data_IF_042690297126
#
_entry.id   IF_042690297126
#
_cell.length_a   1.000
_cell.length_b   1.000
_cell.length_c   1.000
_cell.angle_alpha   90.00
_cell.angle_beta   90.00
_cell.angle_gamma   90.00
#
_symmetry.space_group_name_H-M   'P 1'
#
loop_
_entity.id
_entity.type
_entity.pdbx_description
1 polymer ?
#
# COMPACT_ATOMS: atom_id res chain seq x y z
N UNK A 1 20.83 16.26 -22.86
CA UNK A 1 20.39 15.72 -21.91
C UNK A 1 19.59 16.55 -21.28
N UNK A 2 17.95 16.44 -20.57
CA UNK A 2 17.12 17.50 -19.94
C UNK A 2 17.55 17.15 -17.98
N UNK A 3 18.41 18.58 -17.86
CA UNK A 3 18.72 18.27 -16.67
C UNK A 3 17.59 18.61 -15.35
N UNK A 4 17.29 17.96 -14.38
CA UNK A 4 16.73 17.97 -13.27
C UNK A 4 17.60 18.03 -11.78
N UNK A 5 16.84 18.46 -11.06
CA UNK A 5 17.59 18.32 -9.33
C UNK A 5 17.44 17.17 -8.59
N UNK A 6 16.44 16.28 -9.77
CA UNK A 6 15.39 14.96 -8.87
C UNK A 6 14.41 14.14 -9.84
N UNK A 7 14.66 13.36 -10.24
CA UNK A 7 13.71 12.26 -10.85
C UNK A 7 13.39 11.67 -9.63
N UNK A 8 11.94 11.83 -10.28
CA UNK A 8 11.25 10.48 -9.38
C UNK A 8 10.62 9.75 -10.31
N UNK A 9 10.72 8.08 -10.09
CA UNK A 9 10.41 6.96 -11.22
C UNK A 9 9.28 6.18 -9.85
N UNK A 10 8.58 6.79 -10.60
CA UNK A 10 6.54 6.20 -9.86
C UNK A 10 5.76 7.23 -9.91
N UNK A 11 4.48 7.20 -10.21
CA UNK A 11 3.49 8.60 -9.94
C UNK A 11 2.77 7.65 -9.34
N UNK A 12 2.42 7.09 -8.78
CA UNK A 12 1.29 6.30 -7.51
C UNK A 12 1.39 7.48 -6.29
N UNK A 13 0.45 7.08 -5.31
CA UNK A 13 0.66 7.82 -3.97
C UNK A 13 1.85 8.38 -3.81
N UNK A 14 2.55 7.50 -3.44
CA UNK A 14 4.17 7.64 -2.96
C UNK A 14 4.95 8.97 -3.81
N UNK A 15 4.98 8.97 -4.96
CA UNK A 15 5.79 9.91 -5.94
C UNK A 15 5.32 10.64 -5.97
N UNK A 16 3.59 10.58 -6.10
CA UNK A 16 2.78 12.23 -6.09
C UNK A 16 2.74 12.92 -5.34
N UNK A 17 2.89 12.14 -3.90
CA UNK A 17 3.16 12.85 -2.27
C UNK A 17 4.01 13.98 -2.71
N UNK A 18 5.44 13.00 -2.82
CA UNK A 18 6.68 13.54 -2.94
C UNK A 18 6.63 14.52 -4.13
N UNK A 19 6.17 14.66 -4.97
CA UNK A 19 6.56 15.72 -6.18
C UNK A 19 5.48 17.06 -5.74
N UNK A 20 4.47 16.66 -4.94
CA UNK A 20 3.69 17.85 -4.69
C UNK A 20 4.40 18.58 -2.90
N UNK A 21 4.96 17.54 -2.23
CA UNK A 21 5.83 18.36 -1.00
C UNK A 21 6.99 19.19 -1.76
N UNK A 22 7.51 18.91 -2.58
CA UNK A 22 8.70 20.00 -3.20
C UNK A 22 8.02 20.56 -4.44
N UNK A 23 6.95 21.14 -4.61
CA UNK A 23 5.99 21.90 -5.66
C UNK A 23 6.90 23.44 -5.25
N UNK A 24 7.13 23.83 -4.03
CA UNK A 24 7.35 25.41 -3.43
C UNK A 24 9.14 25.30 -3.11
N UNK A 25 9.49 23.94 -2.83
CA UNK A 25 11.12 23.86 -2.66
C UNK A 25 12.42 24.82 -3.67
N UNK A 26 11.72 25.12 -5.23
CA UNK A 26 12.70 25.45 -5.85
C UNK A 26 13.14 24.72 -6.74
N UNK A 27 13.14 23.52 -6.67
CA UNK A 27 14.00 22.20 -6.91
C UNK A 27 13.24 22.22 -8.63
N UNK A 28 14.30 21.78 -9.76
CA UNK A 28 13.30 21.04 -10.71
C UNK A 28 12.83 19.54 -10.57
N UNK A 29 11.72 19.70 -10.71
CA UNK A 29 11.37 17.89 -10.27
C UNK A 29 10.85 17.26 -11.56
N UNK A 30 11.12 15.88 -12.34
CA UNK A 30 10.51 15.30 -12.92
C UNK A 30 10.11 13.99 -12.25
N UNK A 31 8.81 13.66 -12.72
CA UNK A 31 8.17 12.42 -12.61
C UNK A 31 8.06 11.31 -13.81
N UNK A 32 8.17 10.55 -13.93
CA UNK A 32 8.54 9.10 -14.55
C UNK A 32 7.31 8.06 -14.17
N UNK A 33 6.28 7.55 -15.19
CA UNK A 33 5.94 6.34 -14.96
C UNK A 33 5.95 5.49 -16.02
N UNK A 34 5.42 4.17 -15.77
CA UNK A 34 5.48 3.68 -17.31
C UNK A 34 3.76 3.31 -18.03
N UNK A 35 3.10 4.05 -17.31
CA UNK A 35 1.76 3.67 -17.53
C UNK A 35 1.19 5.51 -17.65
N UNK A 36 0.13 5.43 -17.96
CA UNK A 36 -0.70 6.47 -18.59
C UNK A 36 -1.60 6.33 -16.97
N UNK A 37 -2.20 7.31 -16.49
CA UNK A 37 -3.41 7.71 -15.33
C UNK A 37 -4.81 8.05 -15.65
N UNK A 38 -6.12 7.86 -15.69
CA UNK A 38 -5.98 6.96 -14.90
C UNK A 38 -5.53 5.47 -14.80
N UNK A 39 -5.22 4.93 -13.68
CA UNK A 39 -4.73 3.09 -14.16
C UNK A 39 -5.24 2.12 -12.83
N UNK A 40 -5.15 1.24 -13.27
CA UNK A 40 -5.91 0.24 -12.26
C UNK A 40 -4.35 -0.32 -11.22
N UNK A 41 -4.59 -0.60 -9.94
CA UNK A 41 -3.44 -1.18 -9.35
C UNK A 41 -4.41 -1.93 -8.37
N UNK A 42 -3.38 -3.54 -8.47
CA UNK A 42 -4.12 -4.63 -7.21
C UNK A 42 -4.17 -3.77 -6.10
N UNK A 43 -5.01 -3.73 -5.21
CA UNK A 43 -5.22 -3.71 -3.87
C UNK A 43 -6.44 -3.48 -3.22
N UNK A 44 -6.82 -3.64 -2.25
CA UNK A 44 -8.15 -3.62 -1.34
C UNK A 44 -8.95 -2.03 -2.01
N UNK A 45 -8.20 -1.13 -2.07
CA UNK A 45 -8.73 0.41 -2.12
C UNK A 45 -8.71 0.69 -0.73
N UNK A 46 -8.77 1.05 0.42
CA UNK A 46 -9.20 1.46 1.39
C UNK A 46 -7.83 2.24 2.04
N UNK A 47 -8.31 3.58 2.76
CA UNK A 47 -7.45 4.80 3.05
C UNK A 47 -8.56 5.47 4.63
N UNK A 48 -7.23 5.55 5.64
CA UNK A 48 -7.85 6.01 6.97
C UNK A 48 -8.06 7.29 6.49
N UNK A 49 -8.92 8.23 7.93
CA UNK A 49 -8.93 9.60 7.60
C UNK A 49 -7.77 10.03 7.92
N UNK A 50 -6.50 9.28 8.86
CA UNK A 50 -5.55 9.92 9.31
C UNK A 50 -4.59 10.30 7.75
N UNK A 51 -4.84 9.61 6.41
CA UNK A 51 -4.15 9.64 5.31
C UNK A 51 -4.91 10.93 4.64
N UNK A 52 -6.62 11.18 5.03
CA UNK A 52 -7.08 12.37 3.98
C UNK A 52 -6.55 13.50 4.98
N UNK A 53 -5.98 13.92 5.90
CA UNK A 53 -5.85 14.72 7.08
C UNK A 53 -4.54 15.18 6.17
N UNK A 54 -3.66 13.99 6.74
CA UNK A 54 -2.49 14.52 6.52
C UNK A 54 -2.08 14.63 4.42
N UNK A 55 -2.47 14.47 3.76
CA UNK A 55 -3.49 14.38 2.42
C UNK A 55 -3.59 16.59 2.14
N UNK A 56 -4.32 17.31 3.71
CA UNK A 56 -5.12 17.91 2.98
C UNK A 56 -6.53 17.82 2.28
N UNK A 57 -6.85 16.50 2.08
CA UNK A 57 -8.36 15.98 1.33
C UNK A 57 -9.13 16.02 1.64
N UNK A 58 -10.48 16.80 1.50
CA UNK A 58 -11.78 17.22 2.27
C UNK A 58 -12.47 15.80 1.86
N UNK A 59 -12.62 14.94 2.10
CA UNK A 59 -14.05 13.75 1.95
C UNK A 59 -14.68 14.08 1.18
N UNK A 60 -15.84 15.49 1.23
CA UNK A 60 -16.82 16.12 0.73
C UNK A 60 -16.43 16.11 -0.75
N UNK A 61 -15.56 16.91 -0.91
CA UNK A 61 -14.72 17.65 -2.41
C UNK A 61 -14.19 16.28 -2.54
N UNK A 62 -13.58 14.91 -2.26
CA UNK A 62 -13.29 14.18 -2.87
C UNK A 62 -13.92 13.05 -3.40
N UNK A 63 -15.55 13.06 -3.08
CA UNK A 63 -16.73 12.38 -2.91
C UNK A 63 -17.36 12.93 -4.69
N UNK A 64 -17.42 14.41 -4.58
CA UNK A 64 -17.87 14.33 -5.85
C UNK A 64 -17.33 14.14 -6.97
N UNK A 65 -17.64 12.92 -7.53
CA UNK A 65 -17.33 12.42 -9.01
C UNK A 65 -16.47 10.96 -8.68
N UNK A 66 -16.15 10.99 -7.53
CA UNK A 66 -15.03 9.74 -7.39
C UNK A 66 -15.83 9.06 -6.07
N UNK A 67 -15.03 7.47 -6.50
CA UNK A 67 -15.39 6.54 -5.22
C UNK A 67 -15.09 6.71 -3.94
N UNK A 68 -15.79 7.44 -2.90
CA UNK A 68 -15.62 7.44 -1.32
C UNK A 68 -16.44 6.78 -0.74
N UNK A 69 -16.35 5.09 -0.26
CA UNK A 69 -17.24 4.39 0.76
C UNK A 69 -17.09 5.22 1.98
N UNK A 70 -17.37 5.37 2.71
CA UNK A 70 -17.68 5.42 4.37
C UNK A 70 -17.66 4.33 5.33
N UNK A 71 -16.75 3.62 6.04
CA UNK A 71 -16.33 2.66 6.41
C UNK A 71 -16.51 2.96 7.94
N UNK A 72 -18.08 2.29 8.73
CA UNK A 72 -18.28 2.18 10.11
C UNK A 72 -18.25 1.01 10.85
N UNK A 73 -18.15 -0.04 10.31
CA UNK A 73 -18.11 -1.63 10.77
C UNK A 73 -16.82 -2.40 9.85
N UNK A 74 -16.33 -3.28 10.72
CA UNK A 74 -16.07 -4.40 10.43
C UNK A 74 -16.80 -6.44 10.35
N UNK A 75 -16.53 -6.60 9.45
CA UNK A 75 -16.48 -8.04 10.03
C UNK A 75 -15.46 -9.11 9.77
N UNK A 76 -15.09 -9.44 10.50
CA UNK A 76 -14.21 -10.00 11.01
C UNK A 76 -14.05 -11.82 10.86
N UNK A 77 -13.02 -12.67 10.42
CA UNK A 77 -13.90 -14.29 11.09
C UNK A 77 -12.28 -14.76 10.44
N UNK A 78 -12.25 -16.31 10.25
CA UNK A 78 -11.43 -17.15 9.82
C UNK A 78 -11.94 -17.34 8.84
N UNK A 79 -11.63 -18.54 7.22
CA UNK A 79 -12.11 -18.76 6.33
C UNK A 79 -12.74 -20.67 7.28
N UNK A 80 -13.61 -20.73 6.68
CA UNK A 80 -14.90 -21.80 7.35
C UNK A 80 -15.28 -21.71 8.59
N UNK A 81 -15.35 -20.20 9.72
CA UNK A 81 -15.54 -20.09 10.62
C UNK A 81 -16.54 -19.14 10.72
N UNK A 82 -17.44 -18.88 12.32
CA UNK A 82 -18.64 -17.65 12.07
C UNK A 82 -17.68 -16.19 12.47
N UNK A 83 -17.93 -15.50 11.95
CA UNK A 83 -17.44 -13.98 11.89
C UNK A 83 -17.98 -12.92 12.49
N UNK A 84 -16.91 -12.50 13.42
CA UNK A 84 -17.20 -11.05 14.38
C UNK A 84 -17.98 -10.05 13.64
N UNK A 85 -19.29 -9.11 13.77
CA UNK A 85 -19.07 -7.83 13.36
C UNK A 85 -19.24 -6.98 14.16
N UNK A 86 -18.55 -6.09 14.03
CA UNK A 86 -17.64 -4.70 15.02
C UNK A 86 -17.99 -3.83 14.69
N UNK A 87 -18.96 -2.69 15.49
CA UNK A 87 -19.45 -1.23 14.80
C UNK A 87 -18.76 -0.56 16.10
N UNK A 88 -18.20 0.70 15.07
CA UNK A 88 -17.67 1.81 15.67
C UNK A 88 -17.99 2.89 16.02
N UNK A 89 -19.39 3.00 15.60
CA UNK A 89 -20.29 4.14 15.43
C UNK A 89 -20.08 5.04 14.50
N UNK A 90 -18.67 6.00 14.67
CA UNK A 90 -18.45 6.74 13.39
C UNK A 90 -17.51 6.06 12.55
N UNK A 91 -17.24 7.30 11.08
CA UNK A 91 -16.63 6.49 10.32
C UNK A 91 -14.97 6.30 10.64
N UNK A 92 -14.54 5.05 10.67
CA UNK A 92 -13.46 4.83 10.88
C UNK A 92 -12.36 4.64 9.77
N UNK A 93 -12.72 4.77 8.13
CA UNK A 93 -11.75 4.30 7.14
C UNK A 93 -13.24 4.58 5.70
N UNK A 94 -12.23 4.56 4.46
CA UNK A 94 -13.35 5.05 3.84
C UNK A 94 -12.47 3.97 2.49
N UNK A 95 -13.73 3.26 1.97
CA UNK A 95 -13.19 2.41 0.83
C UNK A 95 -12.86 3.84 -0.73
N UNK A 96 -11.99 3.35 -0.83
CA UNK A 96 -11.86 3.98 -2.56
C UNK A 96 -11.58 3.10 -3.45
N UNK A 97 -11.30 3.63 -4.69
CA UNK A 97 -10.62 3.37 -6.03
C UNK A 97 -9.73 4.03 -6.44
N UNK A 98 -8.30 2.66 -6.39
CA UNK A 98 -7.11 3.11 -6.69
C UNK A 98 -7.09 3.65 -8.32
N UNK A 99 -7.98 3.40 -9.43
CA UNK A 99 -7.67 4.52 -10.65
C UNK A 99 -8.09 5.63 -10.19
N UNK A 100 -8.86 5.89 -9.49
CA UNK A 100 -9.60 7.29 -9.33
C UNK A 100 -8.82 7.93 -8.20
N UNK A 101 -8.23 7.14 -6.95
CA UNK A 101 -7.16 8.01 -6.35
C UNK A 101 -5.80 8.21 -6.31
N UNK A 102 -5.05 7.19 -6.87
CA UNK A 102 -3.71 7.65 -7.77
C UNK A 102 -3.68 8.86 -8.64
N UNK A 103 -4.89 8.77 -9.66
CA UNK A 103 -5.43 9.75 -10.72
C UNK A 103 -5.50 11.03 -9.89
N UNK A 104 -6.06 11.14 -8.82
CA UNK A 104 -6.11 12.45 -8.54
C UNK A 104 -5.08 12.93 -7.33
N UNK A 105 -4.66 12.24 -6.69
CA UNK A 105 -3.08 12.64 -5.89
C UNK A 105 -2.15 13.34 -7.30
N UNK A 106 -2.28 12.40 -8.65
CA UNK A 106 -0.98 12.68 -9.27
C UNK A 106 -1.75 14.06 -10.41
N UNK A 107 -2.78 14.54 -10.68
CA UNK A 107 -3.45 15.72 -11.08
C UNK A 107 -2.92 17.00 -10.17
N UNK A 108 -3.11 16.55 -8.88
CA UNK A 108 -2.75 17.66 -7.60
C UNK A 108 -1.53 17.92 -7.87
N UNK A 109 -0.20 17.37 -8.68
CA UNK A 109 1.28 18.05 -9.17
C UNK A 109 1.44 18.38 -10.11
N UNK A 110 1.62 19.51 -10.32
CA UNK A 110 1.94 20.62 -11.09
C UNK A 110 3.76 20.18 -11.99
N UNK A 111 4.51 19.38 -11.59
CA UNK A 111 5.64 19.01 -11.65
C UNK A 111 5.60 18.71 -13.21
N UNK A 112 6.55 18.64 -14.14
CA UNK A 112 6.70 17.72 -14.92
C UNK A 112 6.54 16.40 -14.79
N UNK A 113 5.84 15.73 -15.79
CA UNK A 113 5.86 14.53 -15.89
C UNK A 113 5.58 13.62 -17.11
N UNK A 114 6.52 12.44 -17.25
CA UNK A 114 6.54 11.65 -18.22
C UNK A 114 5.56 10.33 -18.10
N UNK A 115 4.51 10.37 -18.46
CA UNK A 115 3.79 9.34 -18.26
C UNK A 115 3.80 8.13 -19.38
N UNK A 116 3.16 6.73 -19.36
CA UNK A 116 3.54 5.72 -20.40
C UNK A 116 4.94 5.57 -20.82
N UNK A 117 5.81 5.73 -19.90
CA UNK A 117 7.46 6.08 -20.51
C UNK A 117 7.99 5.13 -19.13
N UNK A 118 8.10 4.15 -19.46
CA UNK A 118 9.25 2.64 -19.13
C UNK A 118 10.75 3.03 -19.00
N UNK A 119 10.94 2.99 -17.65
CA UNK A 119 12.36 3.21 -17.24
C UNK A 119 12.74 1.92 -17.71
N UNK A 120 14.15 2.13 -18.65
CA UNK A 120 14.46 1.18 -18.95
C UNK A 120 16.54 1.04 -18.98
N UNK A 121 16.66 1.76 -18.69
CA UNK A 121 17.74 2.19 -18.11
C UNK A 121 18.53 3.51 -17.35
N UNK A 122 19.12 3.44 -16.49
CA UNK A 122 19.59 3.94 -15.01
C UNK A 122 21.04 3.48 -15.01
N UNK A 123 21.84 4.94 -15.78
CA UNK A 123 23.18 4.78 -15.35
C UNK A 123 23.82 5.89 -14.68
N UNK A 124 24.80 5.35 -13.92
CA UNK A 124 25.48 6.57 -13.67
C UNK A 124 26.58 7.62 -14.23
N UNK A 125 26.45 9.04 -13.94
CA UNK A 125 27.19 9.53 -15.26
C UNK A 125 28.15 11.20 -14.91
N UNK A 126 29.49 11.36 -14.95
CA UNK A 126 29.61 12.71 -14.28
C UNK A 126 29.37 12.91 -12.59
N UNK A 127 28.89 11.93 -12.18
CA UNK A 127 28.03 12.17 -10.93
C UNK A 127 26.64 12.24 -10.72
N UNK A 128 25.84 12.33 -11.92
CA UNK A 128 24.60 12.15 -11.97
C UNK A 128 23.91 10.69 -12.68
N UNK A 129 22.85 10.69 -12.22
CA UNK A 129 22.18 9.75 -12.59
C UNK A 129 21.36 9.97 -14.05
N UNK A 130 22.03 9.34 -14.85
CA UNK A 130 20.76 9.30 -16.44
C UNK A 130 19.84 8.01 -16.12
N UNK A 131 18.44 8.69 -16.90
CA UNK A 131 17.60 7.63 -17.04
C UNK A 131 17.22 7.89 -18.61
N UNK A 132 16.92 7.12 -19.48
CA UNK A 132 16.66 6.65 -20.83
C UNK A 132 17.57 7.49 -21.94
N UNK A 133 18.71 7.44 -21.27
CA UNK A 133 19.71 8.15 -22.16
C UNK A 133 19.45 9.91 -22.54
N UNK A 134 18.43 10.15 -21.49
CA UNK A 134 17.01 11.58 -22.24
C UNK A 134 17.44 12.82 -21.04
N UNK A 135 16.69 12.07 -19.73
CA UNK A 135 16.74 13.16 -17.93
C UNK A 135 18.41 12.67 -17.34
N UNK A 136 18.80 13.58 -16.78
CA UNK A 136 19.58 13.37 -15.88
C UNK A 136 19.47 14.21 -14.56
N UNK A 137 19.69 13.38 -13.27
CA UNK A 137 19.41 14.76 -12.39
C UNK A 137 20.46 13.90 -10.93
N UNK A 138 21.14 14.54 -10.01
CA UNK A 138 22.26 14.04 -8.88
C UNK A 138 21.37 13.52 -8.11
N UNK A 139 20.12 13.42 -7.78
CA UNK A 139 19.47 12.41 -7.08
C UNK A 139 17.99 11.48 -8.18
N UNK A 140 17.97 10.48 -7.50
CA UNK A 140 16.61 9.66 -7.95
C UNK A 140 16.10 9.16 -7.07
N UNK A 141 14.87 8.95 -7.06
CA UNK A 141 13.85 8.46 -6.18
C UNK A 141 13.13 7.41 -6.50
N UNK A 142 13.18 6.10 -5.81
CA UNK A 142 12.47 5.05 -6.74
C UNK A 142 10.99 5.10 -5.37
N UNK A 143 9.83 5.21 -5.97
CA UNK A 143 8.39 5.16 -6.09
C UNK A 143 7.47 4.61 -6.90
N UNK A 144 8.35 3.20 -7.85
CA UNK A 144 7.56 2.62 -8.65
C UNK A 144 7.00 1.08 -8.13
N UNK A 145 6.64 1.39 -6.65
CA UNK A 145 6.33 0.00 -6.10
C UNK A 145 7.37 -1.23 -5.93
N UNK A 146 6.42 -2.18 -5.51
CA UNK A 146 7.81 -3.51 -5.07
C UNK A 146 9.11 -4.02 -6.12
N UNK A 147 7.98 -3.74 -7.35
CA UNK A 147 9.15 -4.21 -8.97
C UNK A 147 9.98 -2.60 -9.27
N UNK A 148 10.39 -1.53 -8.47
CA UNK A 148 10.69 -0.31 -8.99
C UNK A 148 12.15 -0.55 -9.82
N UNK A 149 12.46 -0.57 -10.96
CA UNK A 149 13.54 -0.42 -11.19
C UNK A 149 14.98 0.79 -10.58
N UNK A 150 14.91 1.72 -9.75
CA UNK A 150 15.18 2.22 -8.83
C UNK A 150 16.26 1.27 -7.54
N UNK A 151 14.91 0.63 -7.24
CA UNK A 151 15.59 -0.44 -6.47
C UNK A 151 16.43 -1.34 -6.17
N UNK A 152 16.44 -1.16 -7.91
CA UNK A 152 17.88 -2.79 -7.75
C UNK A 152 18.87 -2.10 -8.25
N UNK A 153 19.42 -0.49 -7.78
CA UNK A 153 20.80 0.05 -8.00
C UNK A 153 21.48 -0.11 -6.35
N UNK A 154 20.12 -0.78 -5.29
CA UNK A 154 20.32 -0.67 -4.02
C UNK A 154 20.88 -1.73 -3.57
N UNK A 155 20.86 -2.82 -4.24
CA UNK A 155 21.13 -4.24 -4.11
C UNK A 155 20.93 -5.05 -4.97
N UNK A 156 20.59 -6.68 -5.06
CA UNK A 156 20.51 -7.42 -5.84
C UNK A 156 19.46 -7.82 -6.74
N UNK A 157 18.36 -6.60 -6.17
CA UNK A 157 17.07 -6.70 -6.76
C UNK A 157 16.36 -7.31 -5.90
N UNK A 158 14.86 -7.36 -5.65
CA UNK A 158 13.56 -8.22 -5.31
C UNK A 158 13.69 -9.78 -5.13
N UNK A 159 14.27 -10.36 -4.38
CA UNK A 159 13.58 -11.90 -4.48
C UNK A 159 15.47 -12.41 -3.63
N UNK A 160 16.30 -12.09 -2.49
CA UNK A 160 17.22 -12.43 -1.96
C UNK A 160 16.43 -12.90 -0.68
N UNK A 161 16.53 -12.43 0.59
CA UNK A 161 16.43 -13.49 1.44
C UNK A 161 14.92 -12.75 1.87
N UNK A 162 14.08 -11.87 1.28
CA UNK A 162 13.20 -10.81 1.53
C UNK A 162 11.86 -11.85 1.47
N UNK A 163 10.95 -12.14 2.60
CA UNK A 163 9.57 -13.04 2.48
C UNK A 163 8.80 -11.76 1.66
N UNK A 164 8.06 -12.48 0.45
CA UNK A 164 7.41 -11.44 -0.30
C UNK A 164 5.98 -12.02 0.29
N UNK A 165 4.97 -11.30 -0.03
CA UNK A 165 3.57 -10.89 0.11
C UNK A 165 3.30 -11.64 -1.29
N UNK A 166 2.53 -12.42 -1.80
CA UNK A 166 1.63 -12.35 -3.24
C UNK A 166 0.11 -12.07 -2.79
N UNK A 167 -0.10 -11.33 -3.56
CA UNK A 167 -1.82 -11.08 -3.20
C UNK A 167 -2.54 -11.19 -5.23
N UNK A 168 -3.73 -11.62 -4.84
CA UNK A 168 -4.50 -11.91 -6.05
C UNK A 168 -5.79 -11.06 -5.74
N UNK A 169 -6.20 -10.26 -6.68
CA UNK A 169 -7.22 -9.84 -6.55
C UNK A 169 -8.48 -9.64 -7.79
N UNK A 170 -9.91 -9.04 -7.85
CA UNK A 170 -10.31 -8.50 -8.84
C UNK A 170 -11.36 -7.82 -8.07
N UNK A 171 -11.38 -6.52 -9.02
CA UNK A 171 -12.45 -5.27 -8.63
C UNK A 171 -13.29 -4.87 -9.72
N UNK A 172 -14.64 -4.96 -9.93
CA UNK A 172 -15.53 -4.58 -10.77
C UNK A 172 -16.62 -4.45 -10.34
N UNK A 173 -17.14 -3.52 -11.09
CA UNK A 173 -18.74 -2.54 -10.99
C UNK A 173 -20.01 -3.92 -11.40
N UNK A 174 -20.73 -4.20 -10.11
CA UNK A 174 -21.64 -5.20 -10.34
C UNK A 174 -22.77 -4.17 -11.09
N UNK A 175 -23.50 -5.60 -11.95
CA UNK A 175 -25.02 -5.43 -12.04
C UNK A 175 -26.00 -4.68 -10.98
N UNK A 176 -26.78 -4.13 -11.49
CA UNK A 176 -28.07 -4.01 -10.69
C UNK A 176 -28.81 -5.06 -9.94
N UNK A 177 -28.66 -6.41 -10.51
CA UNK A 177 -28.87 -7.81 -9.97
C UNK A 177 -28.00 -8.05 -9.28
N UNK A 178 -26.76 -8.00 -9.48
CA UNK A 178 -25.75 -8.65 -8.84
C UNK A 178 -25.31 -7.79 -7.36
N UNK A 179 -25.73 -6.26 -7.68
CA UNK A 179 -26.02 -5.75 -6.59
C UNK A 179 -26.90 -5.75 -5.48
N UNK A 180 -28.32 -6.15 -5.88
CA UNK A 180 -29.32 -6.80 -4.91
C UNK A 180 -28.91 -7.87 -4.06
N UNK A 181 -28.58 -8.84 -5.06
CA UNK A 181 -28.33 -9.99 -4.46
C UNK A 181 -27.55 -10.56 -3.45
N UNK A 182 -26.06 -9.35 -3.94
CA UNK A 182 -24.99 -9.91 -2.72
C UNK A 182 -25.14 -9.37 -1.30
N UNK A 183 -24.62 -9.58 -0.43
CA UNK A 183 -25.21 -9.25 0.95
C UNK A 183 -24.02 -8.79 1.32
N UNK A 184 -22.65 -8.57 1.01
CA UNK A 184 -21.19 -7.90 0.93
C UNK A 184 -22.50 -6.14 1.38
N UNK A 185 -21.86 -5.53 2.61
CA UNK A 185 -22.29 -3.99 2.76
C UNK A 185 -21.09 -2.59 2.23
N UNK A 186 -21.25 -1.54 1.98
CA UNK A 186 -20.30 -0.70 1.54
C UNK A 186 -19.80 -0.07 3.16
N UNK A 187 -20.31 -0.35 4.09
CA UNK A 187 -20.01 0.06 5.49
C UNK A 187 -19.23 -0.58 6.49
N UNK A 188 -19.26 -2.02 5.70
CA UNK A 188 -18.60 -3.29 6.89
C UNK A 188 -18.09 -4.03 5.73
N UNK A 189 -16.37 -3.92 5.51
CA UNK A 189 -15.62 -4.67 5.02
C UNK A 189 -15.45 -5.79 5.31
N UNK A 190 -15.41 -6.77 4.82
CA UNK A 190 -14.86 -8.72 5.42
C UNK A 190 -13.42 -8.67 5.43
N UNK A 191 -13.16 -8.94 6.36
CA UNK A 191 -11.52 -9.70 6.87
C UNK A 191 -11.42 -11.25 7.23
N UNK A 192 -10.65 -12.40 6.30
CA UNK A 192 -11.07 -13.67 6.58
C UNK A 192 -9.42 -14.04 6.84
N UNK A 193 -9.34 -14.65 7.55
CA UNK A 193 -7.82 -15.02 7.96
C UNK A 193 -7.90 -16.01 7.43
N UNK A 194 -6.47 -16.47 6.52
CA UNK A 194 -6.90 -17.75 6.77
C UNK A 194 -6.47 -18.84 7.69
N UNK A 195 -6.45 -19.75 7.87
CA UNK A 195 -6.60 -21.11 8.85
C UNK A 195 -5.15 -21.40 9.59
N UNK A 196 -4.38 -21.34 8.60
CA UNK A 196 -2.81 -20.71 9.23
C UNK A 196 -2.22 -20.16 9.00
N UNK A 197 -2.96 -18.52 9.52
CA UNK A 197 -2.70 -17.26 9.53
C UNK A 197 -1.37 -16.70 8.96
N UNK A 198 -1.09 -17.28 7.34
CA UNK A 198 -0.52 -17.02 7.04
C UNK A 198 -1.08 -16.02 6.00
N UNK A 199 -1.80 -15.45 5.88
CA UNK A 199 -2.53 -14.61 4.70
C UNK A 199 -4.20 -14.45 5.54
N UNK A 200 -4.82 -13.42 4.89
CA UNK A 200 -6.30 -13.33 4.81
C UNK A 200 -6.67 -12.41 3.33
N UNK A 201 -7.78 -12.66 3.16
CA UNK A 201 -8.73 -12.88 2.04
C UNK A 201 -9.85 -11.32 2.36
N UNK A 202 -10.33 -10.57 1.55
CA UNK A 202 -11.41 -9.89 1.78
C UNK A 202 -12.40 -9.56 1.06
N UNK A 203 -13.32 -8.80 1.28
CA UNK A 203 -14.91 -8.79 0.86
C UNK A 203 -14.99 -7.08 1.20
N UNK A 204 -14.79 -6.25 -0.28
CA UNK A 204 -14.74 -4.80 -0.20
C UNK A 204 -15.77 -3.98 -1.29
N UNK A 205 -17.29 -3.77 -0.93
CA UNK A 205 -18.03 -2.59 -1.40
C UNK A 205 -17.72 -1.51 -1.31
N UNK A 206 -17.97 -0.94 -2.84
CA UNK A 206 -17.59 0.78 -2.63
C UNK A 206 -18.69 0.91 -3.72
N UNK A 207 -19.91 1.33 -3.21
CA UNK A 207 -21.59 2.08 -3.70
C UNK A 207 -21.79 0.57 -4.86
N UNK A 208 -21.44 0.22 -6.14
CA UNK A 208 -21.61 -1.13 -6.99
C UNK A 208 -20.57 -1.25 -7.53
N UNK A 209 -19.12 -0.95 -6.76
CA UNK A 209 -18.39 -1.86 -7.00
C UNK A 209 -17.76 -2.94 -5.80
N UNK A 210 -17.27 -4.30 -6.50
CA UNK A 210 -17.10 -5.52 -5.42
C UNK A 210 -15.08 -5.63 -5.92
N UNK A 211 -14.94 -5.19 -4.77
CA UNK A 211 -13.78 -5.92 -4.60
C UNK A 211 -13.03 -7.03 -3.87
N UNK A 212 -12.41 -8.13 -4.51
CA UNK A 212 -12.25 -9.42 -3.62
C UNK A 212 -10.77 -9.94 -3.74
N UNK A 213 -10.26 -10.18 -2.60
CA UNK A 213 -8.93 -11.00 -2.97
C UNK A 213 -8.55 -11.49 -1.61
N UNK A 214 -7.19 -12.05 -1.85
CA UNK A 214 -6.37 -12.63 -0.95
C UNK A 214 -4.87 -12.66 -1.08
N UNK A 215 -4.37 -12.12 0.24
CA UNK A 215 -2.98 -11.87 0.34
C UNK A 215 -2.26 -13.22 1.18
N UNK A 216 -0.88 -13.64 0.47
CA UNK A 216 -0.22 -14.85 1.80
C UNK A 216 1.47 -14.62 1.24
N UNK A 217 1.89 -15.22 2.33
CA UNK A 217 3.70 -14.99 2.45
C UNK A 217 3.85 -16.42 1.58
N UNK A 218 3.12 -17.27 1.23
CA UNK A 218 3.27 -18.53 0.79
C UNK A 218 2.73 -18.76 -0.55
N UNK A 219 3.41 -17.99 -1.55
CA UNK A 219 2.99 -17.87 -2.72
C UNK A 219 1.80 -18.76 -3.84
N UNK A 220 2.82 -20.32 -3.41
CA UNK A 220 2.43 -21.33 -4.33
C UNK A 220 0.73 -21.95 -4.06
N UNK A 221 0.32 -21.70 -2.33
CA UNK A 221 -0.95 -22.02 -2.02
C UNK A 221 -1.90 -21.06 -2.17
N UNK A 222 -1.47 -19.50 -2.62
CA UNK A 222 -2.86 -17.93 -2.83
C UNK A 222 -3.58 -18.93 -3.92
N UNK A 223 -3.42 -19.22 -5.02
CA UNK A 223 -4.45 -19.77 -5.78
C UNK A 223 -5.80 -20.61 -5.26
N UNK A 224 -5.41 -21.70 -4.76
CA UNK A 224 -6.27 -22.71 -4.37
C UNK A 224 -6.94 -22.40 -3.01
N UNK A 225 -6.50 -21.41 -2.60
CA UNK A 225 -7.09 -20.65 -1.13
C UNK A 225 -8.17 -19.60 -1.49
N UNK A 226 -7.52 -18.86 -2.29
CA UNK A 226 -8.72 -17.57 -3.27
C UNK A 226 -9.93 -18.43 -3.54
N UNK A 227 -9.26 -19.31 -4.47
CA UNK A 227 -10.72 -20.20 -4.96
C UNK A 227 -11.44 -20.64 -3.88
N UNK A 228 -10.83 -21.62 -3.13
CA UNK A 228 -12.01 -22.02 -1.79
C UNK A 228 -12.89 -20.93 -0.73
N UNK A 229 -11.56 -19.83 -0.76
CA UNK A 229 -12.53 -18.37 -0.34
C UNK A 229 -13.71 -18.18 -1.04
N UNK A 230 -13.52 -18.31 -2.41
CA UNK A 230 -15.03 -17.52 -3.38
C UNK A 230 -15.89 -18.13 -3.34
N UNK A 231 -15.83 -19.49 -3.43
CA UNK A 231 -16.89 -20.46 -3.12
C UNK A 231 -17.84 -20.47 -1.74
N UNK A 232 -16.96 -20.15 -0.70
CA UNK A 232 -17.46 -20.09 1.13
C UNK A 232 -18.22 -18.71 0.60
N UNK A 233 -17.66 -17.71 -0.19
CA UNK A 233 -18.30 -16.39 -0.01
C UNK A 233 -19.43 -16.61 -1.43
N UNK A 234 -19.79 -17.13 -1.99
CA UNK A 234 -20.54 -17.43 -3.10
C UNK A 234 -21.47 -18.06 -1.89
N UNK A 235 -20.95 -19.11 -1.59
CA UNK A 235 -22.21 -20.13 -0.87
C UNK A 235 -22.83 -19.60 -0.04
N UNK A 236 -22.79 -18.50 0.64
CA UNK A 236 -23.17 -18.29 1.87
C UNK A 236 -23.85 -16.45 1.25
N UNK A 237 -24.11 -16.48 -0.12
CA UNK A 237 -24.44 -15.06 -0.82
C UNK A 237 -23.58 -13.67 -0.37
N UNK A 238 -22.51 -13.93 0.09
CA UNK A 238 -21.74 -12.32 0.80
C UNK A 238 -21.22 -11.92 -1.14
N UNK A 239 -20.92 -12.75 -2.36
CA UNK A 239 -20.64 -12.39 -3.14
C UNK A 239 -21.65 -12.53 -4.40
N UNK A 240 -21.63 -12.43 -5.49
CA UNK A 240 -22.09 -12.66 -6.90
C UNK A 240 -21.60 -14.20 -7.12
N UNK A 241 -23.14 -14.80 -7.77
CA UNK A 241 -22.19 -15.92 -8.28
C UNK A 241 -20.87 -15.74 -9.84
N UNK A 242 -21.49 -15.38 -10.59
CA UNK A 242 -20.70 -14.50 -11.51
C UNK A 242 -20.06 -13.51 -11.43
N UNK A 243 -18.86 -13.89 -10.94
CA UNK A 243 -17.49 -12.81 -10.97
C UNK A 243 -17.13 -12.72 -12.08
N UNK A 244 -17.13 -11.39 -13.13
CA UNK A 244 -16.49 -11.07 -14.37
C UNK A 244 -14.88 -11.13 -14.35
N UNK A 245 -14.17 -11.34 -15.07
CA UNK A 245 -12.55 -11.32 -15.24
C UNK A 245 -11.90 -12.18 -14.82
N UNK A 246 -10.58 -11.66 -14.85
CA UNK A 246 -9.76 -12.54 -14.33
C UNK A 246 -9.08 -11.85 -13.09
N UNK A 247 -8.81 -12.35 -11.76
CA UNK A 247 -7.93 -12.28 -10.40
C UNK A 247 -6.43 -11.47 -10.95
N UNK A 248 -6.24 -10.49 -10.61
CA UNK A 248 -4.79 -9.59 -11.30
C UNK A 248 -3.85 -10.12 -9.85
N UNK A 249 -2.36 -10.00 -10.42
CA UNK A 249 -1.83 -10.82 -9.58
C UNK A 249 -1.01 -9.27 -8.71
N UNK A 250 -0.66 -9.07 -7.56
CA UNK A 250 0.55 -8.04 -6.99
C UNK A 250 1.60 -8.78 -6.11
N UNK A 251 2.86 -8.05 -5.58
CA UNK A 251 3.62 -8.43 -4.88
C UNK A 251 4.09 -7.10 -3.85
N UNK A 252 4.19 -7.44 -2.74
CA UNK A 252 4.79 -6.24 -2.04
C UNK A 252 5.96 -6.86 -0.92
N UNK A 253 6.35 -6.07 0.31
CA UNK A 253 7.08 -5.84 1.33
C UNK A 253 6.57 -5.65 2.49
N UNK A 254 6.59 -6.38 3.56
CA UNK A 254 6.18 -6.49 4.62
C UNK A 254 7.71 -5.29 5.37
N UNK A 255 7.41 -4.48 6.30
CA UNK A 255 8.32 -3.79 6.53
C UNK A 255 9.00 -4.50 7.67
N UNK A 256 8.91 -4.95 8.29
CA UNK A 256 9.82 -6.16 9.50
C UNK A 256 10.39 -7.57 8.55
N UNK A 257 10.11 -7.36 7.35
CA UNK A 257 11.20 -8.80 6.25
C UNK A 257 11.60 -7.47 5.50
N UNK A 258 11.51 -6.34 5.01
CA UNK A 258 12.27 -5.85 4.14
C UNK A 258 13.71 -5.68 4.56
N UNK A 259 14.52 -6.07 3.71
CA UNK A 259 16.07 -5.85 3.93
C UNK A 259 17.10 -4.59 2.76
N UNK A 260 16.09 -3.83 2.17
CA UNK A 260 16.07 -3.12 1.33
C UNK A 260 16.75 -1.89 2.17
N UNK A 261 18.54 -1.37 1.53
CA UNK A 261 18.57 -0.07 1.87
C UNK A 261 17.52 1.03 1.81
N UNK A 262 17.47 2.13 2.31
CA UNK A 262 16.55 3.05 1.65
C UNK A 262 17.02 3.94 1.17
N UNK A 263 18.44 4.18 1.35
CA UNK A 263 19.38 5.24 0.63
C UNK A 263 20.05 4.79 0.64
N UNK A 264 21.01 5.80 -0.31
CA UNK A 264 22.32 5.77 -0.64
C UNK A 264 22.98 7.01 -1.55
N UNK A 265 24.41 7.18 -2.40
CA UNK A 265 24.88 8.28 -2.83
C UNK A 265 23.82 8.66 -4.07
N UNK A 266 23.18 9.37 -4.18
CA UNK A 266 21.78 9.87 -5.33
C UNK A 266 20.79 9.21 -5.37
N UNK A 267 20.67 8.61 -4.30
CA UNK A 267 19.57 7.26 -4.56
C UNK A 267 18.75 7.63 -3.23
N UNK A 268 17.15 7.20 -3.40
CA UNK A 268 16.73 7.14 -2.24
C UNK A 268 15.73 6.30 -2.65
N UNK A 269 14.66 5.30 -1.92
CA UNK A 269 13.44 4.61 -1.96
C UNK A 269 12.33 4.54 -1.15
N UNK A 270 11.14 4.90 -1.77
CA UNK A 270 9.78 5.38 -0.85
C UNK A 270 9.12 4.53 -1.30
N UNK A 271 7.64 4.27 -0.38
CA UNK A 271 6.68 3.26 -0.34
C UNK A 271 7.02 2.04 -0.64
N UNK A 272 6.09 1.29 -1.50
CA UNK A 272 6.47 -0.16 -1.04
C UNK A 272 8.07 -0.95 -2.12
N UNK A 273 8.85 0.58 -2.95
CA UNK A 273 9.84 0.26 -3.43
C UNK A 273 10.98 0.21 -2.32
N UNK A 274 10.25 0.55 -1.07
CA UNK A 274 11.61 0.40 -0.18
C UNK A 274 11.09 -0.90 1.03
N UNK A 275 9.76 -1.21 0.85
CA UNK A 275 9.53 -2.01 1.13
C UNK A 275 8.78 -1.84 2.51
N UNK A 276 7.78 -0.72 2.76
CA UNK A 276 6.93 0.17 3.53
C UNK A 276 5.95 -0.35 4.16
N UNK A 277 5.03 -1.52 3.83
CA UNK A 277 3.70 -1.67 4.10
C UNK A 277 4.17 -2.47 5.33
N UNK A 278 2.76 -2.34 6.09
CA UNK A 278 2.42 -2.09 7.75
C UNK A 278 2.86 -3.79 7.68
N UNK A 279 3.47 -4.35 8.57
CA UNK A 279 3.50 -6.16 8.93
C UNK A 279 2.23 -6.78 9.13
N UNK A 280 1.30 -6.13 9.89
CA UNK A 280 0.08 -6.96 10.20
C UNK A 280 -1.16 -6.83 9.10
N UNK A 281 -1.06 -5.78 8.86
CA UNK A 281 -2.48 -5.54 7.54
C UNK A 281 -2.12 -5.78 6.49
N UNK A 282 -0.49 -5.12 5.96
CA UNK A 282 -0.27 -5.15 4.56
C UNK A 282 -0.61 -3.82 3.41
N UNK A 283 -1.14 -3.10 4.50
CA UNK A 283 -1.47 -1.63 4.27
C UNK A 283 -0.38 -0.84 3.58
N UNK A 284 -0.25 -0.42 2.43
CA UNK A 284 1.17 0.13 1.62
C UNK A 284 0.74 1.54 1.29
N UNK A 285 -0.89 2.40 1.31
CA UNK A 285 -0.93 3.56 1.05
C UNK A 285 -0.68 4.71 1.88
N UNK A 286 -0.43 4.28 3.34
CA UNK A 286 -0.43 5.27 4.38
C UNK A 286 1.15 5.67 4.46
N UNK A 287 1.80 4.64 4.63
CA UNK A 287 3.35 4.43 4.53
C UNK A 287 3.74 5.15 3.40
N UNK A 288 3.64 4.76 2.03
CA UNK A 288 3.93 5.28 1.23
C UNK A 288 3.30 7.04 1.06
N UNK A 289 2.66 7.33 1.49
CA UNK A 289 2.35 8.53 1.50
C UNK A 289 3.65 9.31 2.94
N UNK A 290 3.08 8.87 3.93
CA UNK A 290 4.15 9.32 4.90
C UNK A 290 5.74 9.74 4.56
N UNK A 291 6.07 8.09 4.06
CA UNK A 291 7.22 7.87 3.93
C UNK A 291 7.82 9.30 2.76
N UNK A 292 6.65 9.59 1.95
CA UNK A 292 7.05 10.02 0.63
C UNK A 292 6.72 12.19 1.25
N UNK A 293 6.67 12.27 2.22
CA UNK A 293 6.73 13.41 3.12
C UNK A 293 7.52 13.47 3.81
N UNK A 294 8.41 12.48 4.50
CA UNK A 294 9.79 12.70 5.54
C UNK A 294 10.61 13.03 4.50
N UNK A 295 10.69 12.40 3.34
CA UNK A 295 11.34 12.34 2.02
C UNK A 295 11.78 13.62 1.54
N UNK A 296 10.57 14.43 1.47
CA UNK A 296 10.49 15.83 1.09
C UNK A 296 11.14 16.74 1.76
N UNK A 297 10.81 16.45 3.72
CA UNK A 297 11.83 17.20 4.41
C UNK A 297 13.11 17.09 4.53
N UNK A 298 13.88 15.95 4.41
CA UNK A 298 15.07 15.54 4.21
C UNK A 298 15.91 15.98 2.78
N UNK A 299 15.31 16.08 1.74
CA UNK A 299 15.76 16.80 0.28
C UNK A 299 15.67 17.81 0.27
N UNK A 300 14.39 18.41 0.74
CA UNK A 300 14.45 19.90 1.08
C UNK A 300 15.60 20.79 1.76
N UNK A 301 15.72 20.31 2.71
CA UNK A 301 17.08 20.43 3.58
C UNK A 301 18.67 20.20 3.19
N UNK A 302 18.44 19.50 2.34
CA UNK A 302 19.85 18.44 1.90
C UNK A 302 20.69 19.65 1.00
N UNK A 303 22.19 20.16 1.10
CA UNK A 303 22.60 20.50 0.73
C UNK A 303 23.31 19.85 -0.19
N UNK A 304 23.83 18.32 0.06
CA UNK A 304 24.07 17.34 -1.20
C UNK A 304 23.32 16.07 -1.05
N UNK A 305 23.37 14.93 -2.06
CA UNK A 305 22.40 14.07 -2.59
C UNK A 305 23.80 12.79 -1.77
N UNK A 306 24.76 12.71 -0.80
CA UNK A 306 25.76 11.61 -0.43
C UNK A 306 24.79 10.79 0.71
N UNK A 307 25.10 9.60 0.61
CA UNK A 307 24.42 8.65 1.55
C UNK A 307 24.49 8.75 2.53
N UNK A 308 25.63 9.87 3.33
CA UNK A 308 25.80 10.48 5.03
C UNK A 308 24.50 11.40 4.88
N UNK A 309 24.23 12.31 3.96
CA UNK A 309 23.27 13.57 4.06
C UNK A 309 22.01 12.74 4.06
N UNK A 310 21.63 12.18 3.56
CA UNK A 310 20.45 11.02 2.97
C UNK A 310 19.97 10.12 4.35
N UNK A 311 20.93 10.15 5.09
CA UNK A 311 20.56 8.81 6.43
C UNK A 311 20.02 9.50 7.46
N UNK A 312 18.99 11.09 7.21
CA UNK A 312 18.59 10.92 8.70
C UNK A 312 16.81 10.69 7.92
N UNK A 313 16.47 10.35 6.69
CA UNK A 313 15.82 10.15 6.01
C UNK A 313 15.75 9.15 6.74
N UNK A 314 16.89 7.64 6.99
CA UNK A 314 16.53 6.64 7.47
C UNK A 314 16.39 6.28 8.71
N UNK A 315 16.66 7.19 9.57
CA UNK A 315 16.39 7.57 10.90
C UNK A 315 14.85 7.98 11.24
N UNK A 316 14.65 9.12 10.32
CA UNK A 316 12.43 9.15 10.31
C UNK A 316 12.16 8.34 10.42
N UNK A 317 12.27 7.14 9.14
CA UNK A 317 11.54 5.78 8.66
C UNK A 317 11.88 5.19 10.22
N UNK A 318 12.71 4.80 10.87
CA UNK A 318 12.87 4.16 11.71
C UNK A 318 12.21 4.71 13.00
N UNK A 319 12.03 6.10 13.18
CA UNK A 319 10.75 6.84 14.12
C UNK A 319 9.62 6.39 13.70
N UNK A 320 9.59 6.72 12.06
CA UNK A 320 7.88 6.68 12.43
C UNK A 320 7.53 5.35 12.31
N UNK A 321 7.94 4.23 11.61
CA UNK A 321 7.34 2.76 11.63
C UNK A 321 8.14 1.86 12.70
N UNK A 322 9.42 2.03 13.17
CA UNK A 322 10.25 0.92 14.39
C UNK A 322 11.41 0.78 13.28
N UNK A 323 12.05 0.36 14.47
CA UNK A 323 13.31 -0.70 13.61
C UNK A 323 12.81 -1.73 12.84
N UNK A 324 13.32 -2.08 11.34
CA UNK A 324 13.40 -3.47 10.86
C UNK A 324 13.85 -4.59 12.02
N UNK A 325 13.00 -5.61 11.93
CA UNK A 325 13.52 -6.76 12.94
C UNK A 325 14.62 -7.36 12.00
N UNK A 326 16.01 -7.45 12.73
CA UNK A 326 17.13 -8.12 12.23
C UNK A 326 17.60 -9.50 12.37
N UNK A 327 16.75 -9.86 12.80
CA UNK A 327 16.37 -11.17 12.48
C UNK A 327 14.51 -11.85 13.15
N UNK A 328 14.18 -12.70 12.55
CA UNK A 328 12.76 -13.22 12.63
C UNK A 328 12.96 -13.63 14.32
N UNK A 329 11.95 -12.82 15.21
CA UNK A 329 12.12 -13.17 16.73
C UNK A 329 12.19 -14.69 16.87
N UNK A 330 13.17 -15.46 16.83
CA UNK A 330 12.96 -16.84 17.81
C UNK A 330 12.93 -17.27 18.90
N UNK A 331 12.19 -16.48 19.41
CA UNK A 331 10.92 -16.46 20.54
C UNK A 331 10.39 -17.72 20.54
N UNK A 332 10.32 -18.06 22.01
CA UNK A 332 9.13 -19.10 21.81
C UNK A 332 8.17 -19.48 20.90
N UNK A 333 8.54 -20.34 19.64
CA UNK A 333 7.48 -20.79 19.25
C UNK A 333 6.44 -21.84 19.47
N UNK A 334 4.92 -21.18 19.76
CA UNK A 334 4.00 -21.85 20.65
C UNK A 334 3.72 -22.74 19.02
N UNK A 335 3.85 -24.20 19.48
CA UNK A 335 3.49 -24.82 18.38
C UNK A 335 1.86 -25.19 17.62
N UNK A 336 1.59 -25.49 16.33
CA UNK A 336 0.73 -24.90 16.04
C UNK A 336 -0.59 -25.59 16.54
N UNK A 337 -0.59 -26.67 17.16
CA UNK A 337 -1.72 -27.78 17.82
C UNK A 337 -2.29 -26.64 18.83
N UNK A 338 -1.46 -25.69 19.81
CA UNK A 338 -2.05 -24.52 20.45
C UNK A 338 -2.42 -23.39 19.79
N UNK A 339 -1.66 -22.85 18.69
CA UNK A 339 -1.48 -21.65 18.02
C UNK A 339 -3.10 -21.65 17.85
N UNK A 340 -3.53 -22.79 16.71
CA UNK A 340 -4.61 -22.65 16.13
C UNK A 340 -5.81 -22.14 17.07
N UNK A 341 -6.21 -23.18 17.91
CA UNK A 341 -7.48 -23.39 18.79
C UNK A 341 -7.42 -22.23 19.49
N UNK A 342 -6.09 -21.18 20.33
CA UNK A 342 -6.28 -19.98 20.51
C UNK A 342 -6.30 -18.57 19.27
N UNK A 343 -5.86 -18.99 18.52
CA UNK A 343 -6.36 -17.64 17.50
C UNK A 343 -7.41 -17.60 16.99
N UNK A 344 -8.47 -19.15 16.70
CA UNK A 344 -9.60 -19.46 16.45
C UNK A 344 -10.57 -18.71 17.31
N UNK A 345 -10.36 -18.65 18.71
CA UNK A 345 -11.21 -18.86 20.20
C UNK A 345 -10.83 -17.11 20.14
N UNK A 346 -9.56 -16.71 20.23
CA UNK A 346 -9.74 -14.83 19.65
C UNK A 346 -10.49 -14.53 18.84
N UNK A 347 -9.92 -14.87 17.43
CA UNK A 347 -11.21 -14.26 16.53
C UNK A 347 -12.65 -14.43 16.63
N UNK A 348 -12.98 -15.17 17.22
CA UNK A 348 -14.43 -14.97 17.56
C UNK A 348 -15.18 -14.12 19.08
N UNK A 349 -13.78 -13.59 19.30
CA UNK A 349 -14.25 -12.32 20.48
C UNK A 349 -13.88 -10.64 19.62
N UNK A 350 -15.46 -10.33 20.39
CA UNK A 350 -15.63 -8.95 19.85
C UNK A 350 -14.65 -7.91 20.06
N UNK A 351 -13.92 -7.93 21.41
CA UNK A 351 -12.81 -7.47 22.08
C UNK A 351 -11.44 -7.31 21.25
N UNK A 352 -10.98 -8.45 20.93
CA UNK A 352 -9.62 -9.14 20.15
C UNK A 352 -9.94 -8.30 18.62
N UNK A 353 -11.30 -9.08 17.65
CA UNK A 353 -11.18 -8.37 16.40
C UNK A 353 -11.43 -7.06 16.72
N UNK A 354 -12.03 -6.19 17.43
CA UNK A 354 -12.05 -4.91 17.39
C UNK A 354 -10.59 -3.95 17.82
N UNK A 355 -10.65 -4.21 19.10
CA UNK A 355 -9.33 -3.99 19.84
C UNK A 355 -7.91 -3.70 18.91
N UNK A 356 -7.58 -5.52 18.81
CA UNK A 356 -6.36 -5.52 18.21
C UNK A 356 -6.09 -5.83 17.14
N UNK A 357 -7.15 -6.51 15.77
CA UNK A 357 -7.38 -6.36 14.39
C UNK A 357 -7.73 -5.56 13.89
N UNK A 358 -8.55 -4.83 14.40
CA UNK A 358 -9.06 -3.50 13.68
C UNK A 358 -8.44 -2.44 14.15
N UNK A 359 -8.67 -1.79 15.25
CA UNK A 359 -8.38 -0.77 15.47
C UNK A 359 -6.99 -0.54 15.33
N UNK A 360 -5.51 -1.42 15.92
CA UNK A 360 -4.37 -1.85 16.46
C UNK A 360 -3.84 -1.90 15.02
N UNK A 361 -4.35 -3.23 14.17
CA UNK A 361 -3.44 -3.82 13.12
C UNK A 361 -3.92 -2.89 11.87
N UNK A 362 -5.13 -2.86 11.73
CA UNK A 362 -5.62 -2.60 10.39
C UNK A 362 -5.51 -0.94 9.97
N UNK A 363 -6.39 -0.16 11.28
CA UNK A 363 -6.54 1.40 11.24
C UNK A 363 -5.23 2.35 11.94
N UNK A 364 -4.45 1.64 12.60
CA UNK A 364 -3.37 2.01 12.90
C UNK A 364 -3.82 3.46 13.63
N UNK A 365 -4.59 3.35 14.63
CA UNK A 365 -5.80 4.45 15.32
C UNK A 365 -4.49 4.82 16.42
N UNK A 366 -3.95 4.28 17.06
CA UNK A 366 -2.82 5.02 18.11
C UNK A 366 -2.07 5.44 17.65
N UNK A 367 -1.86 5.84 16.08
CA UNK A 367 -0.72 6.55 15.51
C UNK A 367 -1.16 7.48 14.97
N UNK A 368 -0.41 9.18 15.03
CA UNK A 368 -1.40 10.23 14.87
C UNK A 368 -1.21 10.57 13.32
N UNK A 369 -1.86 11.05 12.21
CA UNK A 369 -1.51 11.65 11.00
C UNK A 369 -0.06 12.31 10.76
N UNK A 370 0.48 11.98 9.95
CA UNK A 370 1.91 12.58 9.69
C UNK A 370 1.66 14.00 9.56
N UNK A 371 2.15 15.33 10.33
CA UNK A 371 2.21 16.66 10.58
C UNK A 371 3.49 16.64 9.97
N UNK A 372 3.53 17.46 8.52
CA UNK A 372 4.35 17.82 8.30
C UNK A 372 4.42 20.08 8.16
N UNK A 373 5.58 20.43 8.53
CA UNK A 373 5.49 21.84 8.53
C UNK A 373 5.60 22.37 6.61
N UNK A 374 4.30 22.69 6.40
CA UNK A 374 4.10 23.25 5.24
C UNK A 374 4.78 24.87 4.85
#
# INVERSE_FOLDING_TARGET
>A
MDYYDLIIVGAGPAGSTLASALENSGKKVLIIDKQNFPRDKTCAGWVTPAVMETLSIDPEEYSRGRTLQPIRRFRIGMMGQPAVENDHGDVVSYGIRRCEFDDYLLSRVNNPKQLATPVKSIVRKDGNWVVNDTWEAPLIVGAGGHFCPVARLLGDGPGGHETVVAAKEVEFEMTPDQASACLARGDTPELWFCRDLKGYAWVFRKGNFLNIGLGREDNHKLTGHLEAFVEEMKSTGRIPQDLPGRFKGHAYLLYAHADRPLVDDGVMLIGDAAGLAYTQSGEGIRPAIESALLAADVIGEATDYSASSLQSYGDAIAERFGTRASEPDQGWQVPDWVKMPLASSLMRSHWFTRKVVTEKWFLHQEVPPLKVAV
#
